data_IF_443368108140
#
_entry.id   IF_443368108140
#
_cell.length_a   1.000
_cell.length_b   1.000
_cell.length_c   1.000
_cell.angle_alpha   90.00
_cell.angle_beta   90.00
_cell.angle_gamma   90.00
#
_symmetry.space_group_name_H-M   'P 1'
#
loop_
_entity.id
_entity.type
_entity.pdbx_description
1 polymer ?
#
# COMPACT_ATOMS: atom_id res chain seq x y z
N UNK A 1 20.61 -18.32 24.43
CA UNK A 1 20.56 -17.33 23.55
C UNK A 1 21.13 -16.92 22.32
N UNK A 2 20.26 -16.28 21.33
CA UNK A 2 20.96 -16.10 20.09
C UNK A 2 21.70 -14.92 20.33
N UNK A 3 22.73 -14.75 19.51
CA UNK A 3 23.20 -13.86 18.90
C UNK A 3 22.95 -12.56 17.80
N UNK A 4 23.53 -11.34 18.20
CA UNK A 4 22.54 -10.50 16.90
C UNK A 4 22.93 -10.77 15.19
N UNK A 5 24.10 -11.33 15.25
CA UNK A 5 24.75 -11.50 13.95
C UNK A 5 23.90 -13.09 13.55
N UNK A 6 23.41 -13.89 14.44
CA UNK A 6 22.64 -15.00 13.92
C UNK A 6 21.07 -14.85 14.24
N UNK A 7 20.69 -13.93 14.84
CA UNK A 7 18.95 -13.26 14.45
C UNK A 7 18.90 -12.06 12.75
N UNK A 8 19.93 -11.58 12.87
CA UNK A 8 20.51 -10.93 11.08
C UNK A 8 20.92 -11.69 10.12
N UNK A 9 20.83 -13.25 10.25
CA UNK A 9 21.50 -14.32 9.32
C UNK A 9 20.43 -15.47 9.10
N UNK A 10 20.06 -15.82 7.92
CA UNK A 10 19.52 -16.49 7.31
C UNK A 10 18.09 -17.07 7.65
N UNK A 11 17.63 -17.69 8.43
CA UNK A 11 15.90 -18.19 8.34
C UNK A 11 15.38 -17.18 9.58
N UNK A 12 16.24 -16.91 10.49
CA UNK A 12 16.02 -15.56 11.44
C UNK A 12 15.83 -14.59 10.94
N UNK A 13 16.30 -13.85 9.92
CA UNK A 13 16.19 -12.57 9.41
C UNK A 13 14.95 -13.12 8.53
N UNK A 14 14.53 -13.83 7.63
CA UNK A 14 13.55 -14.21 7.10
C UNK A 14 12.07 -14.06 8.23
N UNK A 15 12.01 -14.92 8.95
CA UNK A 15 11.13 -14.96 9.61
C UNK A 15 10.76 -13.58 10.82
N UNK A 16 12.17 -12.73 10.87
CA UNK A 16 11.90 -11.45 11.51
C UNK A 16 11.29 -10.07 10.75
N UNK A 17 11.80 -10.60 9.59
CA UNK A 17 10.70 -9.86 8.52
C UNK A 17 9.60 -9.81 8.03
N UNK A 18 9.32 -11.15 8.15
CA UNK A 18 7.93 -11.54 7.79
C UNK A 18 6.46 -11.85 8.91
N UNK A 19 7.45 -12.09 10.03
CA UNK A 19 6.13 -12.73 11.29
C UNK A 19 5.37 -11.56 11.56
N UNK A 20 5.65 -10.01 11.07
CA UNK A 20 4.56 -9.07 11.71
C UNK A 20 3.49 -8.85 10.51
N UNK A 21 3.77 -9.71 9.26
CA UNK A 21 2.90 -9.35 8.33
C UNK A 21 1.21 -10.27 8.69
N UNK A 22 1.32 -11.56 9.33
CA UNK A 22 0.62 -12.29 9.88
C UNK A 22 -0.92 -11.35 10.32
N UNK A 23 -0.06 -10.71 11.30
CA UNK A 23 -1.64 -9.86 12.10
C UNK A 23 -2.52 -9.29 11.41
N UNK A 24 -1.86 -8.40 10.02
CA UNK A 24 -2.72 -7.53 9.36
C UNK A 24 -2.89 -7.99 7.80
N UNK A 25 -3.02 -9.76 7.43
CA UNK A 25 -3.44 -10.12 6.56
C UNK A 25 -4.87 -9.45 6.49
N UNK A 26 -5.81 -8.82 5.11
CA UNK A 26 -6.64 -9.37 4.76
C UNK A 26 -7.72 -10.43 4.75
N UNK A 27 -8.93 -10.56 4.55
CA UNK A 27 -9.85 -11.79 4.99
C UNK A 27 -9.11 -12.40 3.21
N UNK A 28 -9.13 -11.39 2.54
CA UNK A 28 -8.73 -11.73 1.26
C UNK A 28 -7.18 -13.17 0.46
N UNK A 29 -6.60 -12.78 1.63
CA UNK A 29 -4.91 -13.36 1.88
C UNK A 29 -5.12 -14.30 3.06
N UNK A 30 -5.58 -15.84 2.41
CA UNK A 30 -5.24 -17.30 4.09
C UNK A 30 -3.98 -17.20 4.52
N UNK A 31 -2.83 -17.27 3.41
CA UNK A 31 -1.11 -17.21 3.92
C UNK A 31 -0.63 -15.82 3.79
N UNK A 32 0.09 -15.96 4.61
CA UNK A 32 1.38 -14.56 4.56
C UNK A 32 2.64 -15.27 3.53
N UNK A 33 2.41 -14.05 2.36
CA UNK A 33 3.39 -14.30 1.43
C UNK A 33 5.01 -14.59 2.28
N UNK A 34 5.36 -15.84 1.84
CA UNK A 34 7.26 -16.17 2.47
C UNK A 34 8.07 -15.21 1.74
N UNK A 35 8.07 -14.82 0.96
CA UNK A 35 9.36 -13.58 0.30
C UNK A 35 9.25 -13.04 0.04
N UNK A 36 9.93 -11.28 -0.06
CA UNK A 36 10.05 -9.99 -0.13
C UNK A 36 9.24 -9.94 -1.26
N UNK A 37 8.25 -9.11 -1.68
CA UNK A 37 7.63 -8.34 -2.59
C UNK A 37 8.52 -7.82 -3.56
N UNK A 38 8.07 -8.14 -4.83
CA UNK A 38 9.12 -7.10 -5.62
C UNK A 38 8.11 -5.81 -5.69
N UNK A 39 8.97 -4.75 -6.56
CA UNK A 39 9.16 -3.66 -6.08
C UNK A 39 7.28 -2.83 -6.58
N UNK A 40 7.07 -3.50 -7.85
CA UNK A 40 5.82 -3.30 -8.01
C UNK A 40 4.68 -4.55 -9.40
N UNK A 41 5.28 -5.52 -10.09
CA UNK A 41 4.96 -6.93 -10.08
C UNK A 41 5.75 -8.16 -9.37
N UNK A 42 4.81 -8.95 -9.23
CA UNK A 42 5.50 -9.89 -8.78
C UNK A 42 5.45 -11.43 -9.75
N UNK A 43 4.06 -11.38 -10.55
CA UNK A 43 4.46 -12.44 -11.78
C UNK A 43 3.63 -12.26 -12.89
N UNK A 44 4.13 -12.49 -13.99
CA UNK A 44 3.56 -12.33 -15.09
C UNK A 44 3.54 -13.74 -16.07
N UNK A 45 2.30 -14.27 -16.20
CA UNK A 45 2.21 -15.73 -16.68
C UNK A 45 0.38 -15.63 -17.90
N UNK A 46 1.43 -16.52 -18.84
CA UNK A 46 2.40 -16.76 -19.05
C UNK A 46 3.79 -16.47 -19.01
N UNK A 47 5.00 -16.97 -18.78
CA UNK A 47 6.30 -16.46 -18.78
C UNK A 47 6.44 -15.97 -19.91
N UNK A 48 7.35 -14.76 -19.70
CA UNK A 48 7.55 -14.01 -21.37
C UNK A 48 6.00 -13.51 -22.26
N UNK A 49 5.42 -13.48 -21.35
CA UNK A 49 4.16 -13.22 -22.19
C UNK A 49 3.85 -11.39 -22.47
N UNK A 50 4.51 -10.68 -21.36
CA UNK A 50 4.52 -9.83 -21.69
C UNK A 50 5.87 -8.82 -20.61
N UNK A 51 6.15 -7.32 -21.51
CA UNK A 51 7.47 -6.78 -20.60
C UNK A 51 6.87 -5.83 -20.09
N UNK A 52 7.38 -5.48 -18.74
CA UNK A 52 7.11 -3.99 -17.96
C UNK A 52 8.23 -2.93 -17.92
N UNK A 53 7.72 -2.07 -17.42
CA UNK A 53 8.71 -0.94 -17.74
C UNK A 53 8.02 0.79 -17.26
N UNK A 54 9.04 1.49 -17.07
CA UNK A 54 8.45 2.98 -15.97
C UNK A 54 7.98 2.58 -14.72
N UNK A 55 8.02 1.55 -13.97
CA UNK A 55 7.49 1.57 -12.40
C UNK A 55 8.01 2.42 -11.28
N UNK A 56 6.97 2.73 -11.05
CA UNK A 56 6.19 3.73 -10.22
C UNK A 56 5.68 3.44 -8.57
N UNK A 57 5.92 4.04 -7.64
CA UNK A 57 5.13 3.42 -6.68
C UNK A 57 5.06 4.56 -5.37
N UNK A 58 3.98 4.78 -5.12
CA UNK A 58 3.89 5.73 -3.48
C UNK A 58 3.40 5.35 -3.00
N UNK A 59 2.66 5.61 -1.64
CA UNK A 59 2.29 5.32 -0.60
C UNK A 59 0.93 5.11 -0.38
N UNK A 60 0.13 5.31 -1.53
CA UNK A 60 -0.88 4.50 -1.96
C UNK A 60 -1.68 4.13 -3.25
N UNK A 61 -0.23 4.54 -4.13
CA UNK A 61 -0.38 4.11 -5.30
C UNK A 61 0.97 3.35 -5.92
N UNK A 62 0.49 3.02 -7.41
CA UNK A 62 1.83 2.40 -8.20
C UNK A 62 1.66 2.31 -9.64
N UNK A 63 2.67 2.19 -10.13
CA UNK A 63 2.28 2.67 -12.18
C UNK A 63 2.73 1.75 -12.87
N UNK A 64 2.76 1.02 -13.67
CA UNK A 64 3.86 0.79 -14.66
C UNK A 64 3.20 0.75 -16.45
N UNK A 65 4.47 0.78 -16.93
CA UNK A 65 3.83 0.48 -18.30
C UNK A 65 3.88 -1.03 -18.70
N UNK A 66 3.32 -1.90 -19.10
CA UNK A 66 3.24 -3.21 -19.40
C UNK A 66 2.98 -3.52 -21.24
N UNK A 67 3.72 -3.76 -21.73
CA UNK A 67 3.74 -4.61 -23.81
C UNK A 67 3.53 -6.03 -23.90
N UNK A 68 2.40 -6.34 -23.74
CA UNK A 68 1.67 -7.68 -23.70
C UNK A 68 1.56 -8.13 -25.20
N UNK A 69 2.77 -9.13 -24.86
CA UNK A 69 2.51 -9.84 -26.91
C UNK A 69 1.73 -11.34 -26.86
N UNK A 70 0.83 -11.86 -25.49
CA UNK A 70 -0.32 -12.59 -25.81
C UNK A 70 -0.88 -12.04 -24.60
N UNK A 71 -1.78 -12.69 -24.54
CA UNK A 71 -2.97 -12.44 -23.50
C UNK A 71 -2.48 -13.78 -22.01
N UNK A 72 -2.33 -12.32 -20.84
CA UNK A 72 -1.64 -12.54 -20.18
C UNK A 72 -2.24 -12.25 -18.92
N UNK A 73 -1.89 -13.10 -17.54
CA UNK A 73 -1.80 -12.16 -16.10
C UNK A 73 -0.92 -11.74 -15.42
N UNK A 74 -1.20 -10.44 -15.03
CA UNK A 74 -0.22 -10.17 -14.28
C UNK A 74 -0.59 -9.79 -12.58
N UNK A 75 0.25 -10.33 -12.12
CA UNK A 75 0.11 -9.96 -10.39
C UNK A 75 0.80 -9.12 -9.93
N UNK A 76 -0.04 -8.39 -9.11
CA UNK A 76 0.44 -6.84 -8.25
C UNK A 76 1.37 -7.13 -7.70
N UNK A 77 2.48 -6.77 -7.25
CA UNK A 77 3.52 -6.93 -5.53
C UNK A 77 2.80 -6.00 -4.80
N UNK A 78 1.26 -6.27 -4.06
CA UNK A 78 0.40 -5.60 -3.71
C UNK A 78 -0.55 -6.44 -2.85
N UNK A 79 -0.92 -6.70 -1.62
CA UNK A 79 -1.84 -7.39 -1.26
C UNK A 79 -3.40 -6.69 -1.47
N UNK A 80 -4.16 -6.62 -1.78
CA UNK A 80 -5.03 -6.06 -1.85
C UNK A 80 -6.10 -5.69 -0.45
N UNK A 81 -6.47 -4.70 -0.34
CA UNK A 81 -7.14 -4.24 0.75
C UNK A 81 -8.26 -3.58 0.31
N UNK A 82 -10.09 -3.52 0.86
CA UNK A 82 -10.93 -3.05 0.11
C UNK A 82 -10.70 -1.61 -0.02
N UNK A 83 -11.31 -1.00 -1.01
CA UNK A 83 -10.84 0.31 -1.96
C UNK A 83 -9.84 0.68 -2.92
N UNK A 84 -9.02 -0.77 -2.97
CA UNK A 84 -8.12 -0.09 -4.58
C UNK A 84 -9.06 -0.06 -5.77
N UNK A 85 -8.64 0.58 -6.75
CA UNK A 85 -8.90 0.72 -8.19
C UNK A 85 -7.90 0.74 -8.91
N UNK A 86 -8.31 -0.26 -10.12
CA UNK A 86 -6.77 -0.47 -10.96
C UNK A 86 -7.94 0.71 -12.32
N UNK A 87 -6.46 0.92 -13.15
CA UNK A 87 -7.33 1.48 -14.62
C UNK A 87 -5.89 1.07 -15.44
N UNK A 88 -6.46 0.86 -16.49
CA UNK A 88 -5.84 0.46 -17.63
C UNK A 88 -5.68 1.52 -18.83
N UNK A 89 -5.04 2.41 -19.18
CA UNK A 89 -5.03 3.59 -20.21
C UNK A 89 -6.07 4.24 -19.67
N UNK A 90 -6.22 4.91 -18.18
CA UNK A 90 -7.43 5.47 -18.09
C UNK A 90 -9.13 4.89 -17.60
N UNK A 91 -9.04 3.98 -18.18
CA UNK A 91 -10.19 3.04 -17.81
C UNK A 91 -10.20 2.34 -16.59
N UNK A 92 -11.38 2.17 -16.06
CA UNK A 92 -11.34 1.25 -14.88
C UNK A 92 -11.64 0.08 -15.71
N UNK A 93 -10.48 -0.93 -14.72
CA UNK A 93 -10.77 -2.29 -14.95
C UNK A 93 -10.91 -3.54 -14.10
N UNK A 94 -11.26 -3.99 -13.99
CA UNK A 94 -11.73 -5.49 -13.12
C UNK A 94 -11.05 -6.43 -12.87
N UNK A 95 -10.26 -6.44 -11.73
CA UNK A 95 -9.29 -7.58 -11.42
C UNK A 95 -10.02 -8.80 -10.34
N UNK A 96 -8.75 -9.59 -10.18
CA UNK A 96 -8.88 -10.98 -9.32
C UNK A 96 -8.45 -10.70 -8.25
N UNK A 97 -8.36 -11.36 -7.31
CA UNK A 97 -7.38 -11.49 -6.02
C UNK A 97 -7.20 -12.91 -5.84
N UNK A 98 -5.70 -13.26 -6.19
CA UNK A 98 -4.79 -14.38 -6.21
C UNK A 98 -5.71 -15.27 -4.41
N UNK A 99 -5.90 -16.95 -5.03
CA UNK A 99 -6.97 -17.12 -3.84
C UNK A 99 -5.05 -17.28 -2.80
N UNK A 100 -4.22 -17.18 -3.24
CA UNK A 100 -3.58 -17.89 -2.19
C UNK A 100 -2.51 -16.34 -0.83
N UNK A 101 -2.54 -15.73 -1.65
CA UNK A 101 -1.59 -14.17 -1.08
C UNK A 101 -2.74 -12.83 -1.18
N UNK A 102 -3.88 -13.22 -1.65
CA UNK A 102 -4.70 -11.83 -1.77
C UNK A 102 -3.97 -10.80 -3.00
N UNK A 103 -3.01 -11.04 -3.40
CA UNK A 103 -2.29 -10.58 -4.18
C UNK A 103 -3.46 -9.63 -5.45
N UNK A 104 -3.87 -8.38 -6.19
CA UNK A 104 -4.52 -8.47 -7.09
C UNK A 104 -3.59 -9.01 -8.50
N UNK A 105 -4.67 -9.76 -9.34
CA UNK A 105 -4.34 -10.08 -10.77
C UNK A 105 -5.34 -9.49 -11.49
N UNK A 106 -4.59 -8.86 -12.68
CA UNK A 106 -5.03 -8.19 -14.25
C UNK A 106 -5.29 -9.05 -15.25
N UNK A 107 -5.80 -9.49 -16.04
CA UNK A 107 -6.25 -10.14 -17.15
C UNK A 107 -5.90 -9.20 -18.12
N UNK A 108 -4.67 -8.95 -19.24
CA UNK A 108 -4.43 -8.46 -20.11
C UNK A 108 -4.26 -8.93 -21.80
N UNK A 109 -4.93 -8.40 -22.67
CA UNK A 109 -4.98 -8.49 -24.07
C UNK A 109 -3.58 -8.38 -24.67
N UNK A 110 -3.18 -9.11 -25.77
CA UNK A 110 -2.17 -8.31 -26.40
C UNK A 110 -2.22 -6.44 -26.74
N UNK A 111 -1.06 -6.31 -26.64
CA UNK A 111 -1.24 -4.52 -26.49
C UNK A 111 -0.28 -3.87 -25.65
N UNK A 112 -0.36 -2.60 -25.69
CA UNK A 112 0.69 -1.81 -25.26
C UNK A 112 -0.74 -0.95 -23.63
N UNK A 113 -0.51 -1.63 -22.76
CA UNK A 113 -1.80 -0.85 -21.25
C UNK A 113 -0.42 -0.14 -20.57
N UNK A 114 -1.18 0.92 -19.95
CA UNK A 114 -0.96 1.73 -18.95
C UNK A 114 -1.60 1.34 -17.36
N UNK A 115 -0.64 0.92 -16.82
CA UNK A 115 -1.79 0.39 -15.69
C UNK A 115 -1.45 1.37 -14.06
N UNK A 116 -2.18 1.91 -13.86
CA UNK A 116 -2.38 2.83 -12.29
C UNK A 116 -3.53 2.46 -11.65
N UNK A 117 -2.57 1.80 -10.60
CA UNK A 117 -3.15 1.20 -9.41
C UNK A 117 -3.55 2.81 -8.25
N UNK A 118 -4.37 2.35 -7.59
CA UNK A 118 -4.53 3.78 -6.30
C UNK A 118 -5.71 3.27 -5.35
N UNK A 119 -5.07 3.18 -3.97
CA UNK A 119 -6.22 3.22 -3.03
C UNK A 119 -7.00 4.29 -2.52
N UNK A 120 -8.48 4.44 -3.00
CA UNK A 120 -9.00 5.28 -3.19
C UNK A 120 -9.49 5.57 -1.22
N UNK A 121 -9.74 6.60 -1.38
CA UNK A 121 -10.31 7.37 -0.04
C UNK A 121 -11.47 6.93 0.22
N UNK A 122 -11.76 5.45 1.43
CA UNK A 122 -12.54 5.56 2.20
C UNK A 122 -13.28 6.37 3.22
N UNK A 123 -14.88 6.07 3.04
CA UNK A 123 -15.69 7.39 3.97
C UNK A 123 -14.82 7.48 5.65
N UNK A 124 -14.17 6.40 6.30
CA UNK A 124 -13.50 6.20 7.33
C UNK A 124 -12.59 6.50 7.60
N UNK A 125 -12.01 7.02 6.50
CA UNK A 125 -10.36 7.85 6.33
C UNK A 125 -10.80 9.52 6.25
N UNK A 126 -11.78 9.64 5.46
CA UNK A 126 -12.09 10.93 5.63
C UNK A 126 -12.60 11.76 6.93
N UNK A 127 -13.63 11.22 7.45
CA UNK A 127 -14.45 11.34 8.93
C UNK A 127 -12.76 11.16 9.45
N UNK A 128 -12.09 10.18 9.75
CA UNK A 128 -11.09 10.36 10.87
C UNK A 128 -10.44 11.49 10.64
N UNK A 129 -9.74 12.09 9.17
CA UNK A 129 -9.06 12.92 9.04
C UNK A 129 -9.29 14.50 9.42
N UNK A 130 -11.33 14.55 9.69
CA UNK A 130 -11.85 15.42 9.68
C UNK A 130 -11.90 15.36 11.56
N UNK A 131 -11.61 14.69 12.18
CA UNK A 131 -11.19 14.29 13.62
C UNK A 131 -10.06 14.68 13.72
N UNK A 132 -8.66 14.54 13.63
CA UNK A 132 -7.98 14.88 13.67
C UNK A 132 -7.53 16.20 13.46
N UNK A 133 -8.28 16.97 12.40
CA UNK A 133 -7.74 18.07 12.20
C UNK A 133 -8.53 19.19 13.53
N UNK A 134 -9.99 18.78 13.50
CA UNK A 134 -10.57 19.46 14.80
C UNK A 134 -9.61 19.22 16.08
N UNK A 135 -9.61 18.10 16.57
CA UNK A 135 -8.60 18.07 17.86
C UNK A 135 -7.39 18.56 17.68
N UNK A 136 -6.59 18.87 16.48
CA UNK A 136 -5.28 19.71 16.20
C UNK A 136 -5.78 21.49 16.88
N UNK A 137 -6.37 21.54 16.20
CA UNK A 137 -6.92 22.81 16.01
C UNK A 137 -7.98 23.57 17.44
N UNK A 138 -8.64 22.89 17.96
CA UNK A 138 -8.88 22.93 19.75
C UNK A 138 -8.15 23.06 20.38
N UNK A 139 -6.80 21.58 20.38
CA UNK A 139 -5.48 22.05 20.79
C UNK A 139 -4.91 23.24 20.71
N UNK A 140 -4.46 23.99 19.70
CA UNK A 140 -3.98 24.90 19.12
C UNK A 140 -4.64 26.09 20.00
N UNK A 141 -6.14 26.27 19.69
CA UNK A 141 -6.73 27.48 20.39
C UNK A 141 -6.94 27.13 22.04
N UNK A 142 -7.03 26.49 22.46
CA UNK A 142 -6.51 25.91 23.98
C UNK A 142 -5.15 26.79 24.34
N UNK A 143 -4.07 26.30 23.86
CA UNK A 143 -2.79 26.31 23.90
C UNK A 143 -3.02 27.95 24.33
N UNK A 144 -3.24 28.07 22.66
CA UNK A 144 -2.93 30.09 22.36
C UNK A 144 -3.88 30.98 23.11
N UNK A 145 -4.84 30.79 23.74
CA UNK A 145 -5.67 31.28 25.15
C UNK A 145 -4.82 31.00 26.47
N UNK A 146 -4.28 30.04 26.77
CA UNK A 146 -3.66 29.98 27.94
C UNK A 146 -2.66 31.01 27.98
N UNK A 147 -1.76 30.85 26.76
CA UNK A 147 -0.56 31.79 26.57
C UNK A 147 -0.85 33.16 26.63
N UNK A 148 -2.08 33.57 26.28
CA UNK A 148 -2.52 34.99 26.24
C UNK A 148 -2.98 35.65 27.30
N UNK A 149 -3.47 34.57 28.10
CA UNK A 149 -3.87 35.24 29.46
C UNK A 149 -2.87 35.03 30.60
N UNK A 150 -1.89 34.19 30.35
CA UNK A 150 -0.49 34.13 31.11
C UNK A 150 0.33 35.51 30.61
N UNK A 151 0.58 36.17 29.57
CA UNK A 151 0.88 37.58 29.16
C UNK A 151 0.23 38.72 29.82
N UNK A 152 -1.02 38.54 29.68
CA UNK A 152 -1.79 39.75 30.51
C UNK A 152 -1.87 39.81 32.01
N UNK A 153 -1.61 38.91 32.90
CA UNK A 153 -1.65 38.52 33.79
C UNK A 153 0.08 39.34 34.16
N UNK A 154 1.07 38.83 33.88
CA UNK A 154 2.72 39.72 33.48
C UNK A 154 2.58 41.23 33.69
N UNK A 155 1.86 41.51 32.65
CA UNK A 155 2.00 43.03 32.55
C UNK A 155 0.94 44.05 33.39
N UNK A 156 0.45 43.52 34.41
CA UNK A 156 -0.15 43.87 35.32
C UNK A 156 0.30 44.12 36.57
N UNK A 157 1.15 43.37 36.98
CA UNK A 157 2.34 43.21 38.41
C UNK A 157 3.15 44.24 37.39
#
# INVERSE_FOLDING_TARGET
>A
MITDEQKFSGQAWTNLVTSGITDYLPKTSPKAPQTAANFVVDEISPVNSAQVSGLKKGTDWLFFNANVIDKSTITIAQIYYPGFQITDNNKTIKFKTDPIYGRMQIELSPGYHQIYVKLQNTPIRLISNYISFLTWLSLLIFLTYQLYGKIHQRRRD
#
